data_IF_962395990386
#
_entry.id   IF_962395990386
#
_cell.length_a   1.000
_cell.length_b   1.000
_cell.length_c   1.000
_cell.angle_alpha   90.00
_cell.angle_beta   90.00
_cell.angle_gamma   90.00
#
_symmetry.space_group_name_H-M   'P 1'
#
loop_
_entity.id
_entity.type
_entity.pdbx_description
1 polymer ?
#
# COMPACT_ATOMS: atom_id res chain seq x y z
N UNK A 1 2.72 2.81 -29.04
CA UNK A 1 2.86 3.11 -27.50
C UNK A 1 3.71 1.82 -27.23
N UNK A 2 5.28 2.62 -26.67
CA UNK A 2 6.19 1.77 -26.41
C UNK A 2 6.28 1.32 -24.74
N UNK A 3 5.51 0.72 -24.63
CA UNK A 3 5.99 0.10 -22.87
C UNK A 3 6.48 -0.76 -22.38
N UNK A 4 6.55 -0.84 -21.19
CA UNK A 4 7.58 -1.78 -20.66
C UNK A 4 9.47 -2.02 -21.47
N UNK A 5 9.55 -1.00 -21.78
CA UNK A 5 11.32 -0.11 -21.80
C UNK A 5 12.62 -0.39 -20.65
N UNK A 6 13.45 -0.96 -20.70
CA UNK A 6 14.38 -1.02 -19.88
C UNK A 6 15.06 0.09 -19.81
N UNK A 7 15.41 0.74 -18.53
CA UNK A 7 15.83 2.05 -18.55
C UNK A 7 17.03 1.67 -18.15
N UNK A 8 18.04 2.77 -18.79
CA UNK A 8 19.68 2.45 -19.00
C UNK A 8 20.32 3.75 -19.46
N UNK A 9 21.64 4.34 -19.44
CA UNK A 9 21.99 4.68 -19.67
C UNK A 9 21.11 6.78 -19.70
N UNK A 10 21.14 7.18 -21.22
CA UNK A 10 20.32 8.39 -21.23
C UNK A 10 19.08 8.70 -21.00
N UNK A 11 18.15 7.41 -21.14
CA UNK A 11 16.88 7.19 -20.81
C UNK A 11 16.66 7.09 -19.68
N UNK A 12 17.44 7.08 -18.60
CA UNK A 12 17.60 7.24 -17.08
C UNK A 12 17.60 8.64 -17.05
N UNK A 13 18.45 9.52 -17.28
CA UNK A 13 18.10 11.14 -17.09
C UNK A 13 17.03 11.42 -17.69
N UNK A 14 16.40 10.94 -18.78
CA UNK A 14 15.11 11.38 -19.44
C UNK A 14 14.06 11.27 -18.64
N UNK A 15 13.99 10.19 -17.64
CA UNK A 15 13.27 10.35 -17.03
C UNK A 15 13.15 10.38 -15.77
N UNK A 16 14.24 10.47 -15.00
CA UNK A 16 14.24 11.59 -13.51
C UNK A 16 14.74 12.39 -13.32
N UNK A 17 15.36 12.92 -14.43
CA UNK A 17 15.25 14.46 -14.64
C UNK A 17 14.59 15.61 -14.49
N UNK A 18 13.16 15.40 -14.95
CA UNK A 18 12.19 16.07 -14.85
C UNK A 18 11.23 15.93 -13.72
N UNK A 19 11.52 14.26 -12.97
CA UNK A 19 10.75 13.69 -11.93
C UNK A 19 11.21 14.68 -10.58
N UNK A 20 10.11 15.06 -10.04
CA UNK A 20 10.27 16.17 -8.70
C UNK A 20 9.81 15.23 -7.50
N UNK A 21 9.23 13.86 -8.11
CA UNK A 21 9.10 13.00 -6.84
C UNK A 21 9.61 11.64 -7.14
N UNK A 22 9.34 10.21 -6.49
CA UNK A 22 9.23 9.32 -6.44
C UNK A 22 8.46 8.55 -5.38
N UNK A 23 7.76 7.24 -5.98
CA UNK A 23 6.79 6.96 -4.61
C UNK A 23 7.38 5.44 -4.96
N UNK A 24 7.65 4.28 -3.59
CA UNK A 24 8.34 3.06 -3.77
C UNK A 24 7.45 2.20 -3.09
N UNK A 25 7.44 1.15 -3.58
CA UNK A 25 6.95 0.40 -2.68
C UNK A 25 8.28 -0.48 -1.90
N UNK A 26 8.04 -1.27 -0.76
CA UNK A 26 8.57 -1.38 0.51
C UNK A 26 9.19 -2.41 0.01
N UNK A 27 8.28 -3.73 0.73
CA UNK A 27 9.08 -5.16 0.59
C UNK A 27 8.78 -5.63 -1.57
N UNK A 28 9.88 -6.01 -1.49
CA UNK A 28 10.11 -6.70 -2.51
C UNK A 28 11.01 -5.44 -3.87
N UNK A 29 11.21 -4.34 -3.34
CA UNK A 29 11.89 -2.99 -3.96
C UNK A 29 12.88 -2.76 -3.14
N UNK A 30 12.55 -2.06 -1.81
CA UNK A 30 13.83 -1.97 -0.69
C UNK A 30 14.60 -2.58 -0.12
N UNK A 31 13.25 -3.55 0.40
CA UNK A 31 14.02 -4.93 0.94
C UNK A 31 13.61 -6.66 0.56
N UNK A 32 14.10 -6.81 0.68
CA UNK A 32 13.68 -8.48 0.60
C UNK A 32 13.84 -9.18 2.13
N UNK A 33 13.00 -9.78 3.12
CA UNK A 33 12.96 -10.07 4.16
C UNK A 33 13.49 -9.39 5.56
N UNK A 34 14.77 -9.59 6.04
CA UNK A 34 15.38 -8.31 6.95
C UNK A 34 16.94 -8.05 6.21
N UNK A 35 16.66 -7.58 5.05
CA UNK A 35 17.86 -7.27 4.59
C UNK A 35 17.46 -5.98 3.26
N UNK A 36 18.21 -5.23 3.13
CA UNK A 36 18.20 -4.20 2.04
C UNK A 36 18.30 -4.51 0.94
N UNK A 37 17.63 -4.46 -0.27
CA UNK A 37 18.16 -4.33 -1.58
C UNK A 37 19.98 -3.49 -1.78
N UNK A 38 20.38 -4.09 -2.13
CA UNK A 38 21.94 -3.40 -2.61
C UNK A 38 21.57 -2.21 -3.20
N UNK A 39 22.40 -1.26 -3.12
CA UNK A 39 22.37 0.10 -3.49
C UNK A 39 20.67 1.02 -3.60
N UNK A 40 19.93 0.56 -2.58
CA UNK A 40 18.45 0.81 -2.12
C UNK A 40 18.96 2.44 -1.24
N UNK A 41 19.89 2.19 -0.04
CA UNK A 41 20.04 3.24 0.82
C UNK A 41 20.79 4.37 0.09
N UNK A 42 21.60 3.75 -0.75
CA UNK A 42 22.25 4.73 -1.54
C UNK A 42 21.57 5.64 -2.50
N UNK A 43 20.85 5.02 -2.88
CA UNK A 43 19.58 5.40 -4.57
C UNK A 43 18.59 6.99 -3.51
N UNK A 44 18.01 6.46 -2.11
CA UNK A 44 17.20 7.50 -1.33
C UNK A 44 18.19 8.18 -1.12
N UNK A 45 19.66 8.08 -0.94
CA UNK A 45 20.34 9.23 -0.20
C UNK A 45 20.91 10.75 -2.34
N UNK A 46 20.91 9.85 -2.73
CA UNK A 46 20.66 10.62 -4.03
C UNK A 46 19.70 10.94 -4.57
N UNK A 47 18.68 10.79 -4.51
CA UNK A 47 17.43 11.23 -4.72
C UNK A 47 16.96 12.49 -3.42
N UNK A 48 17.53 12.07 -2.19
CA UNK A 48 17.66 13.75 -1.14
C UNK A 48 18.72 14.80 -2.16
N UNK A 49 19.72 14.05 -2.51
CA UNK A 49 20.89 14.95 -2.35
C UNK A 49 20.55 15.87 -3.76
N UNK A 50 19.43 15.19 -4.84
CA UNK A 50 19.29 15.92 -5.44
C UNK A 50 17.80 17.04 -5.78
N UNK A 51 17.12 16.96 -4.65
CA UNK A 51 16.23 18.03 -4.62
C UNK A 51 15.06 16.95 -4.25
N UNK A 52 14.89 15.78 -4.96
CA UNK A 52 13.78 15.23 -4.89
C UNK A 52 13.00 14.17 -4.15
N UNK A 53 11.57 14.46 -3.89
CA UNK A 53 11.23 13.83 -2.81
C UNK A 53 10.96 12.70 -2.88
N UNK A 54 11.21 11.59 -1.67
CA UNK A 54 10.65 10.15 -1.67
C UNK A 54 9.77 10.23 -0.47
N UNK A 55 8.53 8.84 -0.98
CA UNK A 55 7.37 8.50 -0.61
C UNK A 55 7.38 6.63 -0.77
N UNK A 56 7.03 6.76 0.61
CA UNK A 56 6.77 5.24 0.93
C UNK A 56 5.56 5.06 0.57
N UNK A 57 4.89 3.56 -0.35
CA UNK A 57 3.58 3.37 -0.12
C UNK A 57 3.63 1.56 -0.13
N UNK A 58 3.20 1.14 1.04
CA UNK A 58 2.87 -0.27 0.90
C UNK A 58 1.60 -0.85 1.65
N UNK A 59 1.34 -1.54 1.04
CA UNK A 59 -0.01 -2.70 1.60
C UNK A 59 0.38 -3.93 2.68
N UNK A 60 1.35 -3.34 3.22
CA UNK A 60 2.14 -4.09 4.44
C UNK A 60 1.02 -3.41 5.51
N UNK A 61 0.09 -4.25 6.57
CA UNK A 61 -0.79 -3.44 7.34
C UNK A 61 -0.38 -4.14 8.44
N UNK A 62 0.82 -4.73 8.33
CA UNK A 62 1.35 -6.02 10.44
C UNK A 62 1.75 -4.71 11.09
N UNK A 63 2.72 -3.80 10.21
CA UNK A 63 3.48 -3.00 11.35
C UNK A 63 3.04 -1.60 11.24
N UNK A 64 3.05 -0.52 12.24
CA UNK A 64 2.59 1.13 12.19
C UNK A 64 3.71 2.04 11.84
N UNK A 65 3.09 2.91 11.03
CA UNK A 65 4.31 3.91 10.41
C UNK A 65 5.86 3.73 11.51
N UNK A 66 5.77 4.05 12.48
CA UNK A 66 6.65 4.27 13.66
C UNK A 66 7.78 2.56 13.81
N UNK A 67 7.04 1.43 13.05
CA UNK A 67 7.75 0.31 13.18
C UNK A 67 8.36 0.40 11.89
N UNK A 68 7.80 1.06 11.02
CA UNK A 68 8.43 1.38 9.69
C UNK A 68 9.72 2.21 9.73
N UNK A 69 9.44 2.87 10.35
CA UNK A 69 10.35 4.46 10.19
C UNK A 69 11.85 3.28 11.01
N UNK A 70 11.05 2.50 12.10
CA UNK A 70 12.77 1.97 12.45
C UNK A 70 13.22 1.19 11.84
N UNK A 71 12.03 0.00 10.88
CA UNK A 71 12.69 -0.56 10.20
C UNK A 71 13.83 0.11 9.12
N UNK A 72 13.16 1.15 8.49
CA UNK A 72 13.99 1.72 7.41
C UNK A 72 15.73 1.95 7.98
N UNK A 73 15.52 2.57 9.95
CA UNK A 73 16.45 3.14 10.02
C UNK A 73 17.96 1.77 10.37
N UNK A 74 17.05 0.53 10.51
CA UNK A 74 17.93 -0.80 10.68
C UNK A 74 18.50 -1.22 9.81
N UNK A 75 17.47 -0.61 8.53
CA UNK A 75 18.14 -1.15 6.96
C UNK A 75 19.24 -0.14 6.81
N UNK A 76 19.60 1.12 7.40
CA UNK A 76 20.51 2.01 6.96
C UNK A 76 19.77 2.73 5.95
N UNK A 77 18.69 3.09 5.75
CA UNK A 77 18.29 3.97 5.03
C UNK A 77 18.23 5.28 5.82
N UNK A 78 18.51 6.55 5.57
CA UNK A 78 19.11 7.75 6.57
C UNK A 78 17.76 8.53 5.86
N UNK A 79 17.22 9.46 6.45
CA UNK A 79 16.64 10.68 6.09
C UNK A 79 15.41 10.41 6.28
N UNK A 80 14.71 9.24 6.16
CA UNK A 80 13.56 8.54 5.95
C UNK A 80 12.64 8.97 7.36
N UNK A 81 11.53 9.25 7.26
CA UNK A 81 10.54 9.97 8.55
C UNK A 81 9.24 9.81 8.36
N UNK A 82 8.58 9.36 9.06
CA UNK A 82 7.51 8.72 9.00
C UNK A 82 6.41 9.43 8.56
N UNK A 83 6.42 10.81 8.48
CA UNK A 83 5.43 11.53 7.57
C UNK A 83 5.61 11.01 5.82
N UNK A 84 6.52 10.36 4.98
CA UNK A 84 6.62 10.26 4.43
C UNK A 84 6.47 8.59 4.01
N UNK A 85 6.05 7.50 5.21
CA UNK A 85 5.24 6.25 4.79
C UNK A 85 3.85 6.66 4.77
N UNK A 86 3.55 5.97 4.00
CA UNK A 86 2.00 5.90 3.71
C UNK A 86 1.77 3.98 3.50
N UNK A 87 1.78 3.60 4.94
CA UNK A 87 0.83 2.04 4.62
C UNK A 87 -0.44 1.94 4.84
N UNK A 88 -1.07 1.06 4.53
CA UNK A 88 -2.52 0.27 3.91
C UNK A 88 -2.95 0.48 5.57
N UNK A 89 -2.10 0.05 6.00
CA UNK A 89 -2.76 0.01 7.83
C UNK A 89 -3.07 1.99 8.28
N UNK A 90 -2.22 2.34 7.82
CA UNK A 90 -2.66 4.15 8.00
C UNK A 90 -3.42 4.61 7.78
N UNK A 91 -3.63 4.36 5.99
CA UNK A 91 -4.32 5.02 5.00
C UNK A 91 -5.61 4.48 5.76
N UNK A 92 -5.80 3.21 6.27
CA UNK A 92 -7.13 2.62 6.94
C UNK A 92 -7.60 3.25 7.75
N UNK A 93 -6.53 3.74 8.61
CA UNK A 93 -7.32 4.55 9.77
C UNK A 93 -7.41 5.96 9.36
N UNK A 94 -6.75 6.53 8.32
CA UNK A 94 -7.58 7.84 7.97
C UNK A 94 -9.07 7.77 7.49
N UNK A 95 -9.45 6.53 6.14
CA UNK A 95 -10.54 6.74 5.69
C UNK A 95 -11.32 6.65 6.99
N UNK A 96 -11.10 5.41 7.60
CA UNK A 96 -12.69 5.26 8.73
C UNK A 96 -12.71 6.67 9.83
N UNK A 97 -11.67 7.13 10.20
CA UNK A 97 -11.53 8.15 10.92
C UNK A 97 -12.09 9.64 9.95
N UNK A 98 -11.83 9.55 9.04
CA UNK A 98 -12.93 10.38 8.00
C UNK A 98 -14.24 9.75 7.88
N UNK A 99 -14.70 9.01 7.78
CA UNK A 99 -16.14 7.91 7.88
C UNK A 99 -16.42 8.22 8.73
N UNK A 100 -16.08 7.39 10.05
CA UNK A 100 -16.72 7.55 11.38
C UNK A 100 -16.95 8.68 12.13
N UNK A 101 -15.73 9.83 12.32
CA UNK A 101 -15.62 11.07 12.73
C UNK A 101 -15.43 12.30 11.98
N UNK A 102 -16.02 12.38 10.65
CA UNK A 102 -16.12 13.06 9.87
C UNK A 102 -17.65 14.18 10.34
N UNK A 103 -17.34 15.02 9.47
CA UNK A 103 -18.57 16.41 9.36
C UNK A 103 -19.78 15.32 9.28
N UNK A 104 -19.83 14.33 8.63
CA UNK A 104 -21.10 13.51 7.70
C UNK A 104 -21.71 12.50 8.82
N UNK A 105 -20.64 11.63 9.68
CA UNK A 105 -21.41 11.26 10.75
C UNK A 105 -21.95 11.86 11.97
N UNK A 106 -22.45 13.09 12.33
CA UNK A 106 -23.03 13.98 13.19
C UNK A 106 -24.51 13.57 12.21
N UNK A 107 -25.09 13.58 10.85
CA UNK A 107 -26.42 12.90 10.44
C UNK A 107 -27.26 12.28 11.24
N UNK A 108 -26.18 11.04 11.28
CA UNK A 108 -26.46 10.11 11.51
C UNK A 108 -27.62 9.28 13.31
N UNK A 109 -27.90 10.80 13.63
CA UNK A 109 -28.69 10.27 14.90
C UNK A 109 -27.62 10.07 16.26
N UNK A 110 -27.98 10.44 17.44
CA UNK A 110 -27.51 10.20 18.89
C UNK A 110 -26.95 8.81 19.46
N UNK A 111 -26.01 7.72 18.26
CA UNK A 111 -25.08 6.92 18.79
C UNK A 111 -23.89 7.67 18.30
N UNK A 112 -23.18 7.74 19.53
CA UNK A 112 -21.75 8.51 19.50
C UNK A 112 -21.08 7.87 17.94
N UNK A 113 -19.19 7.58 18.55
CA UNK A 113 -18.54 7.73 17.07
C UNK A 113 -18.41 6.33 17.15
N UNK A 114 -18.85 5.37 16.20
CA UNK A 114 -19.11 3.69 16.32
C UNK A 114 -17.77 3.18 17.01
N UNK A 115 -17.45 1.84 16.79
CA UNK A 115 -15.88 1.24 16.89
C UNK A 115 -16.30 0.07 15.97
N UNK A 116 -14.69 0.10 15.92
CA UNK A 116 -14.31 -0.97 14.65
C UNK A 116 -13.76 -2.08 14.77
N UNK A 117 -14.20 -2.86 14.38
CA UNK A 117 -14.02 -4.76 14.49
C UNK A 117 -12.67 -4.88 13.62
N UNK A 118 -11.46 -5.36 14.27
CA UNK A 118 -10.31 -5.32 13.72
C UNK A 118 -10.11 -7.01 13.48
N UNK A 119 -10.18 -7.17 12.10
CA UNK A 119 -9.44 -8.35 11.76
C UNK A 119 -7.85 -8.48 11.66
N UNK A 120 -6.81 -8.11 12.44
CA UNK A 120 -5.10 -7.65 12.09
C UNK A 120 -4.78 -7.69 13.59
N UNK A 121 -2.96 -7.41 13.36
CA UNK A 121 -2.33 -7.62 14.35
C UNK A 121 -2.27 -5.92 15.04
N UNK A 122 -1.50 -6.20 16.08
CA UNK A 122 -1.17 -4.79 17.25
C UNK A 122 -0.45 -3.91 16.01
N UNK A 123 -0.13 -3.86 15.39
CA UNK A 123 0.49 -3.05 14.28
C UNK A 123 -0.78 -2.00 13.70
N UNK A 124 -1.36 -2.49 12.94
CA UNK A 124 -2.49 -1.90 12.22
C UNK A 124 -3.39 -1.25 13.74
N UNK A 125 -4.04 -1.82 14.56
CA UNK A 125 -4.93 -1.65 15.79
C UNK A 125 -4.20 -0.36 16.78
N UNK A 126 -2.95 -0.39 16.67
CA UNK A 126 -2.13 0.81 16.97
C UNK A 126 -2.13 1.96 16.26
N UNK A 127 -2.01 2.10 14.87
CA UNK A 127 -2.81 3.13 13.34
C UNK A 127 -3.96 3.65 14.10
N UNK A 128 -4.86 2.48 14.15
CA UNK A 128 -6.43 3.01 14.39
C UNK A 128 -6.83 3.85 15.71
N UNK A 129 -5.79 3.27 16.92
CA UNK A 129 -6.08 4.50 18.15
C UNK A 129 -5.38 5.50 17.84
N UNK A 130 -4.18 5.42 17.39
CA UNK A 130 -3.66 6.92 16.82
C UNK A 130 -4.63 7.80 16.31
N UNK A 131 -5.28 7.45 15.54
CA UNK A 131 -6.07 8.24 14.52
C UNK A 131 -7.57 8.30 15.44
N UNK A 132 -7.63 8.13 16.74
CA UNK A 132 -8.46 8.38 17.76
C UNK A 132 -9.88 7.40 17.52
N UNK A 133 -9.60 6.15 16.56
CA UNK A 133 -10.58 5.50 16.66
C UNK A 133 -10.60 4.22 17.79
N UNK A 134 -12.44 4.11 17.97
CA UNK A 134 -12.85 3.40 19.06
C UNK A 134 -12.80 1.94 18.64
N UNK A 135 -12.02 0.59 19.52
CA UNK A 135 -11.85 -0.71 18.96
C UNK A 135 -12.57 -1.74 19.48
N UNK A 136 -13.50 -2.71 19.12
CA UNK A 136 -14.13 -3.63 19.54
C UNK A 136 -14.01 -4.45 20.44
N UNK A 137 -14.10 -4.55 21.53
CA UNK A 137 -13.76 -5.77 22.72
C UNK A 137 -12.10 -5.06 23.23
N UNK A 138 -12.19 -3.67 23.37
CA UNK A 138 -11.27 -2.95 24.23
C UNK A 138 -11.88 -2.18 25.43
N UNK A 139 -13.21 -2.04 25.29
CA UNK A 139 -14.04 -1.02 26.31
C UNK A 139 -15.16 -1.55 26.39
N UNK A 140 -15.71 -1.80 27.62
CA UNK A 140 -16.77 -2.29 28.49
C UNK A 140 -18.03 -1.60 27.92
N UNK A 141 -17.86 -0.46 26.92
CA UNK A 141 -19.32 0.78 26.63
C UNK A 141 -19.64 -0.47 25.18
N UNK A 142 -21.04 -0.56 25.35
CA UNK A 142 -22.30 -0.90 24.28
C UNK A 142 -22.05 -0.07 22.93
N UNK A 143 -21.07 0.67 22.67
CA UNK A 143 -21.03 1.44 21.25
C UNK A 143 -21.39 0.35 20.08
N UNK A 144 -22.25 0.79 19.04
CA UNK A 144 -22.26 -0.26 18.10
C UNK A 144 -20.61 -0.26 17.32
N UNK A 145 -20.68 -1.18 16.62
CA UNK A 145 -19.82 -1.37 15.49
C UNK A 145 -20.55 -1.00 14.03
N UNK A 146 -19.46 -0.10 13.80
CA UNK A 146 -19.79 0.67 12.36
C UNK A 146 -18.81 0.51 11.21
N UNK A 147 -17.59 -0.14 11.62
CA UNK A 147 -17.29 -0.60 10.54
C UNK A 147 -16.29 -2.22 10.97
N UNK A 148 -16.20 -3.13 9.95
CA UNK A 148 -15.10 -4.16 10.15
C UNK A 148 -14.58 -3.98 9.16
N UNK A 149 -12.76 -3.70 9.50
CA UNK A 149 -11.50 -3.80 9.19
C UNK A 149 -10.87 -4.66 8.80
N UNK A 150 -10.45 -5.16 7.80
CA UNK A 150 -9.96 -6.62 7.21
C UNK A 150 -8.15 -6.04 7.07
N UNK A 151 -7.26 -6.77 7.63
CA UNK A 151 -5.74 -6.44 7.71
C UNK A 151 -5.47 -7.92 7.85
N UNK A 152 -4.30 -7.53 7.53
CA UNK A 152 -3.13 -8.80 7.56
C UNK A 152 -3.65 -9.44 9.39
N UNK A 153 -4.03 -10.90 9.30
CA UNK A 153 -4.02 -11.72 10.57
C UNK A 153 -3.75 -13.15 10.43
N UNK A 154 -2.57 -13.22 11.34
CA UNK A 154 -1.90 -14.67 11.28
C UNK A 154 -2.77 -15.47 12.24
N UNK A 155 -3.65 -14.69 13.60
CA UNK A 155 -4.87 -15.68 13.89
C UNK A 155 -5.97 -15.25 13.36
N UNK A 156 -6.33 -15.49 11.97
CA UNK A 156 -7.51 -15.85 11.79
C UNK A 156 -8.23 -17.16 12.15
N UNK A 157 -9.63 -16.86 12.88
CA UNK A 157 -10.13 -17.97 12.92
C UNK A 157 -11.47 -17.71 12.62
N UNK A 158 -12.24 -18.96 12.56
CA UNK A 158 -13.58 -19.53 12.57
C UNK A 158 -14.57 -18.49 13.10
N UNK A 159 -14.20 -18.07 14.60
CA UNK A 159 -14.92 -17.77 15.46
C UNK A 159 -14.83 -15.74 15.11
N UNK A 160 -13.22 -15.29 14.55
CA UNK A 160 -13.59 -13.61 14.18
C UNK A 160 -14.48 -13.62 12.78
N UNK A 161 -14.28 -14.68 11.84
CA UNK A 161 -14.90 -14.49 10.87
C UNK A 161 -16.45 -14.66 11.36
N UNK A 162 -17.06 -15.55 11.92
CA UNK A 162 -18.57 -15.43 12.16
C UNK A 162 -18.62 -14.41 13.09
N UNK A 163 -18.12 -13.40 13.85
CA UNK A 163 -18.77 -12.00 14.51
C UNK A 163 -18.04 -11.18 13.13
N UNK A 164 -17.10 -10.81 12.20
CA UNK A 164 -16.92 -10.13 11.54
C UNK A 164 -18.74 -9.93 10.51
N UNK A 165 -18.88 -11.34 10.69
CA UNK A 165 -20.24 -11.44 9.65
C UNK A 165 -21.56 -10.82 10.55
N UNK A 166 -21.92 -11.19 11.60
CA UNK A 166 -22.67 -11.08 12.49
C UNK A 166 -22.73 -9.10 12.56
N UNK A 167 -21.72 -8.76 13.09
CA UNK A 167 -21.85 -7.03 12.69
C UNK A 167 -22.10 -6.13 11.23
N UNK A 168 -21.65 -7.37 10.19
CA UNK A 168 -22.21 -6.42 8.81
C UNK A 168 -23.13 -7.04 8.08
N UNK A 169 -24.31 -7.48 9.33
CA UNK A 169 -25.74 -7.47 9.03
C UNK A 169 -26.77 -6.43 9.58
N UNK A 170 -25.92 -5.27 9.81
CA UNK A 170 -26.54 -4.15 9.60
C UNK A 170 -25.80 -3.52 8.37
N UNK A 171 -26.71 -3.08 7.68
CA UNK A 171 -26.17 -2.37 6.04
C UNK A 171 -25.47 -0.86 6.41
N UNK A 172 -25.59 -0.44 7.49
CA UNK A 172 -24.81 0.82 8.15
C UNK A 172 -23.30 0.74 8.26
N UNK A 173 -23.00 -0.99 8.72
CA UNK A 173 -21.57 -1.08 9.14
C UNK A 173 -20.59 -1.28 7.85
N UNK A 174 -19.82 -0.61 7.42
CA UNK A 174 -18.89 -0.77 6.93
C UNK A 174 -18.00 -1.91 6.80
N UNK A 175 -17.69 -2.94 5.19
CA UNK A 175 -16.59 -3.55 5.28
C UNK A 175 -15.57 -2.86 4.45
N UNK A 176 -14.63 -2.79 5.05
CA UNK A 176 -13.28 -2.47 4.55
C UNK A 176 -11.86 -3.13 4.88
N UNK A 177 -11.04 -3.22 3.61
CA UNK A 177 -9.61 -4.31 3.22
C UNK A 177 -8.57 -3.27 3.51
N UNK A 178 -7.48 -3.52 4.33
CA UNK A 178 -6.57 -2.64 4.07
C UNK A 178 -5.49 -3.25 2.48
N UNK A 179 -5.59 -4.16 2.04
CA UNK A 179 -5.10 -4.29 0.35
C UNK A 179 -5.85 -5.72 0.57
N UNK A 180 -5.58 -5.61 -1.18
CA UNK A 180 -5.96 -7.10 -1.79
C UNK A 180 -5.16 -8.15 -2.31
N UNK A 181 -4.08 -8.04 -1.14
CA UNK A 181 -2.72 -9.21 -1.81
C UNK A 181 -2.91 -10.02 -1.44
N UNK A 182 -3.28 -11.07 -2.01
CA UNK A 182 -3.68 -12.70 -2.28
C UNK A 182 -2.99 -13.50 -1.16
N UNK A 183 -1.57 -13.10 -1.91
CA UNK A 183 -0.43 -13.88 -0.50
C UNK A 183 0.38 -13.19 -0.95
N UNK A 184 1.44 -13.57 0.31
CA UNK A 184 2.86 -12.73 0.23
C UNK A 184 3.70 -14.14 0.19
N UNK A 185 5.27 -13.79 -0.60
CA UNK A 185 6.50 -14.56 -0.93
C UNK A 185 7.28 -14.98 0.76
N UNK A 186 7.44 -16.00 0.98
CA UNK A 186 8.03 -16.28 2.16
C UNK A 186 9.46 -16.43 1.59
N UNK A 187 11.56 -16.66 2.68
CA UNK A 187 12.20 -16.69 2.04
C UNK A 187 12.44 -18.00 1.77
N UNK A 188 11.82 -19.27 2.15
CA UNK A 188 11.95 -20.68 1.68
C UNK A 188 10.84 -20.73 0.24
N UNK A 189 11.14 -20.09 -0.23
CA UNK A 189 10.30 -19.83 -1.86
C UNK A 189 8.58 -20.43 -1.31
N UNK A 190 8.18 -20.62 -0.34
CA UNK A 190 6.69 -20.79 -0.20
C UNK A 190 5.68 -19.64 -0.25
N UNK A 191 4.33 -19.34 -0.31
CA UNK A 191 3.76 -18.38 -0.15
C UNK A 191 3.07 -18.43 1.04
N UNK A 192 2.31 -17.20 1.79
CA UNK A 192 1.50 -17.59 2.72
C UNK A 192 0.53 -16.50 2.66
N UNK A 193 -1.00 -16.82 3.00
CA UNK A 193 -2.08 -16.33 2.87
C UNK A 193 -2.00 -14.83 3.06
N UNK A 194 -2.59 -13.46 2.11
CA UNK A 194 -2.11 -12.46 2.47
C UNK A 194 -3.85 -11.84 2.86
N UNK A 195 -4.03 -10.66 3.02
CA UNK A 195 -5.14 -10.09 3.44
C UNK A 195 -6.67 -10.12 2.29
N UNK A 196 -6.33 -10.62 1.10
CA UNK A 196 -7.08 -10.55 0.05
C UNK A 196 -7.77 -11.80 0.30
N UNK A 197 -7.13 -12.72 0.90
CA UNK A 197 -7.42 -14.27 1.22
C UNK A 197 -8.28 -14.17 2.17
N UNK A 198 -7.91 -13.36 3.66
CA UNK A 198 -8.99 -13.18 4.68
C UNK A 198 -10.50 -12.42 4.32
N UNK A 199 -10.01 -11.14 3.03
CA UNK A 199 -11.21 -10.44 2.71
C UNK A 199 -12.00 -11.20 1.71
N UNK A 200 -11.58 -11.84 1.16
CA UNK A 200 -12.63 -12.95 0.56
C UNK A 200 -13.35 -14.26 1.59
N UNK A 201 -12.50 -14.60 2.42
CA UNK A 201 -13.66 -15.11 3.29
C UNK A 201 -14.22 -14.26 4.26
N UNK A 202 -14.80 -13.31 4.46
CA UNK A 202 -15.46 -12.83 5.03
C UNK A 202 -16.40 -12.02 3.90
N UNK A 203 -16.23 -11.77 2.56
CA UNK A 203 -16.93 -11.36 1.28
C UNK A 203 -18.11 -12.68 0.96
N UNK A 204 -17.37 -13.44 1.20
CA UNK A 204 -18.46 -15.12 0.66
C UNK A 204 -18.72 -15.28 1.76
N UNK A 205 -18.81 -14.62 3.01
CA UNK A 205 -19.66 -15.88 4.29
C UNK A 205 -20.67 -14.27 4.74
N UNK A 206 -20.58 -13.12 4.29
CA UNK A 206 -21.04 -11.79 4.65
C UNK A 206 -22.53 -11.68 3.14
N UNK A 207 -21.94 -11.79 2.38
CA UNK A 207 -22.49 -11.23 0.84
C UNK A 207 -22.11 -10.37 0.74
N UNK A 208 -21.29 -9.69 1.19
CA UNK A 208 -20.29 -8.19 0.87
C UNK A 208 -19.20 -7.69 0.39
N UNK A 209 -19.42 -6.38 -0.38
CA UNK A 209 -17.91 -6.62 -0.86
C UNK A 209 -17.04 -5.59 -0.02
N UNK A 210 -15.88 -5.46 -0.10
CA UNK A 210 -15.44 -4.64 1.14
C UNK A 210 -14.82 -3.66 -0.23
N UNK A 211 -14.62 -2.18 0.93
CA UNK A 211 -13.82 -1.47 0.50
C UNK A 211 -12.03 -1.33 0.74
N UNK A 212 -11.41 -1.56 -0.64
CA UNK A 212 -10.00 -2.02 -0.53
C UNK A 212 -9.18 -0.63 -0.43
N UNK A 213 -8.37 0.03 0.38
CA UNK A 213 -7.71 1.28 0.36
C UNK A 213 -6.39 1.16 0.01
N UNK A 214 -5.50 -0.06 -0.22
CA UNK A 214 -4.39 -0.21 -0.63
C UNK A 214 -4.31 -0.06 -2.13
N UNK A 215 -2.85 -0.10 -2.13
CA UNK A 215 -2.73 0.06 -4.34
C UNK A 215 -3.55 -1.39 -4.61
N UNK A 216 -4.61 -1.53 -5.71
CA UNK A 216 -4.15 -0.27 -6.84
C UNK A 216 -5.15 0.86 -6.43
N UNK A 217 -5.89 1.18 -5.54
CA UNK A 217 -6.74 2.24 -4.82
C UNK A 217 -5.77 3.15 -5.24
N UNK A 218 -6.30 4.21 -5.42
CA UNK A 218 -6.11 5.59 -5.44
C UNK A 218 -5.49 6.33 -4.12
N UNK A 219 -6.45 5.69 -3.15
CA UNK A 219 -6.95 6.52 -1.80
C UNK A 219 -5.12 6.75 -1.18
N UNK A 220 -4.38 5.95 -1.02
CA UNK A 220 -2.67 6.36 -1.00
C UNK A 220 -2.08 7.33 -1.66
N UNK A 221 -2.15 7.15 -2.22
CA UNK A 221 -1.59 9.01 -3.72
C UNK A 221 -2.44 10.20 -2.88
N UNK A 222 -3.56 9.80 -2.97
CA UNK A 222 -4.64 10.64 -2.20
C UNK A 222 -4.29 11.96 -1.28
N UNK A 223 -3.77 10.92 -0.38
CA UNK A 223 -3.32 11.32 1.25
C UNK A 223 -2.07 11.67 0.37
N UNK A 224 -1.24 11.34 0.17
CA UNK A 224 0.44 12.23 -0.30
C UNK A 224 -0.26 13.65 -0.86
N UNK A 225 -1.32 13.15 -1.88
CA UNK A 225 -1.29 14.79 -2.39
C UNK A 225 -1.45 15.89 -1.30
N UNK A 226 -3.14 15.45 -1.05
CA UNK A 226 -3.29 16.31 0.17
C UNK A 226 -2.45 17.12 1.19
N UNK A 227 -1.47 15.69 1.38
CA UNK A 227 -0.15 16.37 2.52
C UNK A 227 0.90 17.12 1.89
N UNK A 228 1.89 16.93 0.92
CA UNK A 228 2.00 17.51 0.04
C UNK A 228 2.65 18.05 -1.61
N UNK A 229 1.03 18.25 -1.81
CA UNK A 229 1.01 18.57 -2.94
C UNK A 229 1.52 18.36 -4.53
N UNK A 230 1.91 16.76 -4.06
CA UNK A 230 2.80 16.14 -5.54
C UNK A 230 2.17 16.10 -6.78
N UNK A 231 2.50 16.53 -7.70
CA UNK A 231 2.04 16.61 -9.39
C UNK A 231 2.23 15.43 -9.77
N UNK A 232 1.26 14.47 -10.03
CA UNK A 232 1.22 12.93 -10.78
C UNK A 232 1.89 13.16 -12.17
N UNK A 233 2.33 14.25 -12.49
CA UNK A 233 2.38 13.98 -13.77
C UNK A 233 4.00 14.33 -14.15
N UNK A 234 5.03 14.45 -12.67
CA UNK A 234 6.32 15.10 -12.15
C UNK A 234 6.66 13.77 -11.61
N UNK A 235 6.20 13.00 -10.96
CA UNK A 235 5.88 11.97 -10.25
C UNK A 235 6.28 10.21 -10.75
N UNK A 236 7.05 9.69 -10.35
CA UNK A 236 7.12 8.38 -10.52
C UNK A 236 6.52 7.29 -9.82
N UNK A 237 6.12 5.96 -9.72
CA UNK A 237 5.87 4.88 -8.94
C UNK A 237 6.80 3.77 -9.13
N UNK A 238 7.50 3.49 -8.22
CA UNK A 238 8.49 2.08 -8.49
C UNK A 238 8.10 0.93 -7.33
N UNK A 239 7.80 -0.35 -8.18
CA UNK A 239 6.99 -1.73 -7.54
C UNK A 239 7.58 -2.80 -8.42
N UNK A 240 7.35 -3.61 -7.89
CA UNK A 240 7.95 -4.88 -8.10
C UNK A 240 6.41 -6.05 -8.38
N UNK A 241 5.14 -5.45 -8.42
CA UNK A 241 4.04 -6.28 -8.43
C UNK A 241 2.97 -5.57 -9.25
N UNK A 242 2.54 -6.01 -10.45
CA UNK A 242 1.88 -5.34 -11.75
C UNK A 242 0.31 -5.23 -11.16
N UNK A 243 -0.30 -5.74 -10.22
CA UNK A 243 -1.70 -5.77 -10.09
C UNK A 243 -2.01 -4.96 -9.08
N UNK A 244 -0.89 -4.34 -8.39
CA UNK A 244 -0.84 -3.62 -7.25
C UNK A 244 -0.01 -2.04 -7.99
N UNK A 245 1.59 -1.80 -7.58
CA UNK A 245 2.11 -1.36 -7.57
C UNK A 245 1.81 -0.56 -9.35
N UNK A 246 2.35 -1.25 -10.11
CA UNK A 246 1.70 -1.24 -11.37
C UNK A 246 0.55 -0.63 -11.81
N UNK A 247 -0.46 -1.26 -11.75
CA UNK A 247 -1.62 -0.97 -11.74
C UNK A 247 -1.84 0.67 -11.11
N UNK A 248 -1.40 0.37 -10.03
CA UNK A 248 -1.31 1.79 -8.97
C UNK A 248 -1.16 3.31 -9.35
N UNK A 249 0.03 3.08 -9.87
CA UNK A 249 1.01 3.98 -10.77
C UNK A 249 0.08 4.80 -11.68
N UNK A 250 -0.90 3.70 -12.83
CA UNK A 250 -1.50 3.77 -13.70
C UNK A 250 -2.75 4.50 -13.30
N UNK A 251 -3.42 4.31 -12.22
CA UNK A 251 -4.85 4.77 -12.06
C UNK A 251 -4.67 6.19 -11.14
N UNK A 252 -3.38 6.13 -10.78
CA UNK A 252 -2.91 7.90 -10.44
C UNK A 252 -2.44 9.06 -11.11
N UNK A 253 -1.97 8.58 -12.36
CA UNK A 253 -1.35 8.65 -13.85
C UNK A 253 0.16 9.44 -13.43
N UNK A 254 0.55 8.32 -12.95
CA UNK A 254 2.39 8.36 -12.43
C UNK A 254 3.37 7.34 -13.91
N UNK A 255 3.99 7.89 -14.04
CA UNK A 255 5.11 6.62 -14.67
C UNK A 255 5.11 6.03 -14.03
N UNK A 256 5.20 4.50 -14.43
CA UNK A 256 5.41 3.20 -13.86
C UNK A 256 7.19 2.36 -14.04
N UNK A 257 7.49 2.44 -12.60
CA UNK A 257 9.19 1.31 -13.06
C UNK A 257 8.58 0.60 -12.40
N UNK A 258 8.82 -0.58 -12.98
CA UNK A 258 8.66 -2.24 -12.47
C UNK A 258 10.48 -2.40 -11.93
N UNK A 259 10.46 -3.49 -11.17
CA UNK A 259 11.71 -3.38 -10.76
C UNK A 259 11.69 -5.14 -10.21
N UNK A 260 12.35 -5.52 -11.18
CA UNK A 260 12.57 -7.54 -11.01
C UNK A 260 13.11 -8.41 -9.60
N UNK A 261 13.20 -6.92 -8.80
CA UNK A 261 13.35 -7.66 -7.18
C UNK A 261 12.33 -8.53 -6.73
N UNK A 262 11.23 -8.24 -6.96
CA UNK A 262 10.62 -8.74 -6.39
C UNK A 262 9.30 -9.75 -6.88
N UNK A 263 7.89 -9.69 -7.37
CA UNK A 263 7.37 -10.77 -7.35
C UNK A 263 6.77 -10.44 -8.39
N UNK A 264 6.90 -9.65 -9.13
CA UNK A 264 6.54 -10.31 -10.88
C UNK A 264 7.19 -9.92 -11.76
N UNK A 265 7.06 -10.56 -12.84
CA UNK A 265 8.65 -11.31 -13.80
C UNK A 265 8.68 -10.53 -14.97
N UNK A 266 9.66 -10.10 -15.75
CA UNK A 266 9.51 -9.45 -17.29
C UNK A 266 8.26 -10.26 -18.12
N UNK A 267 8.54 -11.44 -17.98
CA UNK A 267 7.68 -12.17 -19.00
C UNK A 267 5.82 -12.08 -18.77
N UNK A 268 5.58 -11.45 -17.57
CA UNK A 268 4.48 -11.35 -17.31
C UNK A 268 4.16 -10.08 -17.57
N UNK A 269 4.41 -9.04 -17.65
CA UNK A 269 4.66 -7.96 -18.30
C UNK A 269 4.59 -7.99 -19.48
N UNK A 270 5.32 -8.56 -20.29
CA UNK A 270 5.27 -8.96 -21.88
C UNK A 270 4.55 -9.62 -22.16
N UNK A 271 3.68 -10.67 -21.49
CA UNK A 271 2.86 -11.30 -21.81
C UNK A 271 1.05 -10.26 -22.00
N UNK A 272 1.08 -9.31 -20.87
CA UNK A 272 0.12 -8.69 -20.93
C UNK A 272 0.45 -7.49 -21.97
N UNK A 273 1.42 -7.32 -22.31
CA UNK A 273 1.83 -6.07 -23.77
C UNK A 273 1.14 -6.61 -24.61
N UNK A 274 1.53 -8.08 -24.91
CA UNK A 274 1.26 -8.79 -26.24
C UNK A 274 -0.80 -9.15 -26.09
N UNK A 275 -1.21 -8.74 -24.81
CA UNK A 275 -2.45 -8.66 -24.64
C UNK A 275 -3.30 -8.33 -25.74
N UNK A 276 -4.63 -8.13 -26.28
CA UNK A 276 -5.78 -7.32 -26.56
C UNK A 276 -6.42 -6.85 -25.57
N UNK A 277 -6.38 -7.54 -24.70
CA UNK A 277 -7.08 -6.92 -23.66
C UNK A 277 -6.92 -5.48 -23.03
N UNK A 278 -8.33 -4.68 -22.88
CA UNK A 278 -7.54 -3.17 -22.46
C UNK A 278 -6.85 -3.37 -20.79
N UNK A 279 -7.52 -3.74 -19.93
CA UNK A 279 -7.42 -4.28 -18.59
C UNK A 279 -5.81 -4.97 -18.63
N UNK A 280 -5.56 -5.58 -19.60
CA UNK A 280 -4.20 -6.40 -19.31
C UNK A 280 -3.00 -4.84 -19.62
N UNK A 281 -3.60 -3.90 -20.45
CA UNK A 281 -2.69 -3.06 -21.16
C UNK A 281 -2.01 -1.86 -19.60
N UNK A 282 -3.24 -2.09 -18.85
CA UNK A 282 -3.11 -0.91 -17.23
C UNK A 282 -1.78 -1.83 -16.75
N UNK A 283 -1.40 -2.64 -16.89
CA UNK A 283 -0.77 -3.80 -15.80
C UNK A 283 0.35 -3.73 -16.49
N UNK A 284 1.20 -3.07 -17.81
CA UNK A 284 2.13 -3.01 -18.64
C UNK A 284 3.04 -1.63 -18.00
N UNK A 285 4.13 -1.52 -17.35
CA UNK A 285 4.44 -0.70 -17.21
C UNK A 285 5.51 0.78 -18.15
N UNK A 286 5.58 1.66 -17.63
CA UNK A 286 6.20 2.21 -18.79
C UNK A 286 7.93 2.03 -18.83
N UNK A 287 8.48 1.04 -17.77
CA UNK A 287 9.92 0.85 -17.67
C UNK A 287 10.05 -0.22 -16.58
N UNK A 288 11.14 -0.95 -17.45
CA UNK A 288 11.34 -1.81 -15.93
C UNK A 288 13.23 -1.44 -15.88
N UNK A 289 13.72 -2.01 -14.64
CA UNK A 289 15.07 -2.25 -14.30
C UNK A 289 15.36 -3.84 -13.93
N UNK A 290 16.28 -4.41 -13.55
CA UNK A 290 16.76 -5.47 -13.19
C UNK A 290 16.87 -5.01 -11.58
N UNK A 291 17.31 -3.85 -10.82
CA UNK A 291 17.04 -3.52 -9.51
C UNK A 291 16.70 -1.90 -9.33
N UNK A 292 16.52 -1.50 -8.22
CA UNK A 292 16.39 -0.30 -7.86
C UNK A 292 17.89 0.81 -8.08
N UNK A 293 18.81 -0.24 -7.69
CA UNK A 293 20.03 0.54 -7.38
C UNK A 293 20.59 0.84 -9.33
N UNK A 294 20.16 0.67 -10.18
CA UNK A 294 20.29 1.02 -11.54
C UNK A 294 18.92 1.87 -12.11
N UNK A 295 18.57 2.72 -11.15
CA UNK A 295 18.32 3.99 -11.44
C UNK A 295 19.17 5.09 -10.65
N UNK A 296 20.67 4.34 -10.13
CA UNK A 296 21.81 5.35 -9.37
C UNK A 296 22.00 6.59 -10.41
N UNK A 297 22.56 5.98 -11.64
CA UNK A 297 23.25 6.74 -12.74
C UNK A 297 22.45 7.78 -13.45
N UNK A 298 20.99 7.88 -13.36
CA UNK A 298 20.12 8.75 -13.92
C UNK A 298 20.15 9.98 -12.64
N UNK A 299 20.86 9.76 -11.49
CA UNK A 299 20.84 11.13 -10.66
C UNK A 299 22.65 11.27 -10.26
N UNK A 300 23.53 11.24 -11.44
CA UNK A 300 24.63 11.83 -11.04
C UNK A 300 25.00 12.82 -12.18
N UNK A 301 25.20 14.08 -12.06
CA UNK A 301 25.57 15.41 -12.54
C UNK A 301 26.36 14.90 -14.02
#
# INVERSE_FOLDING_TARGET
MAGCRRLSGAGLREVLGPAQGVLFDCDGVLWAGERAVPGAPELLERLRRSGKAAFFVSNNSRRSVAELERRFARLGFRGVRAEHIFSSALCSALLLRQRLLGAAAGAAGDAGPGRVFVLGGEGLRGELRAAGLRLAGEEEEEAAVRAVLVGYDDQFTFAKLAQACAYLRDPRCLLVATDPDPWHPLSNGQRTPGTGSLTAAVETASGRKALVVGKPNTYMFDCIVERFGVDPSCTLMVGDRLETDILFGKNCGLATVLTLTGVSRLEEAQAYMASDSPAAKDLVPNYYVDSIADLIPGLDD
#
